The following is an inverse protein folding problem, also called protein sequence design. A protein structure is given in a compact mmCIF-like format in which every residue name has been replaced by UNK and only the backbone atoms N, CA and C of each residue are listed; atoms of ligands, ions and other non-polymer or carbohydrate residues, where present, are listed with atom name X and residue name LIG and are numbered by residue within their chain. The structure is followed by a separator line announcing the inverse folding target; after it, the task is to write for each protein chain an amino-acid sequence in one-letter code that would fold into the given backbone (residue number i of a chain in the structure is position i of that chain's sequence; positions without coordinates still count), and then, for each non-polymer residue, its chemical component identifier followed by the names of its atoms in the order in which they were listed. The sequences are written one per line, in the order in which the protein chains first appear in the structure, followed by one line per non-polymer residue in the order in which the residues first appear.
data_IF_616249469401
#
_entry.id   IF_616249469401
#
_cell.length_a   1.000
_cell.length_b   1.000
_cell.length_c   1.000
_cell.angle_alpha   90.00
_cell.angle_beta   90.00
_cell.angle_gamma   90.00
#
_symmetry.space_group_name_H-M   'P 1'
#
loop_
_entity.id
_entity.type
_entity.pdbx_description
1 polymer ?
#
# COMPACT_ATOMS: atom_id res chain seq x y z
N UNK A 1 -4.07 -32.53 18.03
CA UNK A 1 -2.95 -31.56 17.86
C UNK A 1 -3.15 -30.13 17.37
N UNK A 2 -3.62 -29.42 18.43
CA UNK A 2 -4.62 -28.25 17.85
C UNK A 2 -2.85 -27.34 17.16
N UNK A 3 -3.51 -26.82 16.17
CA UNK A 3 -2.25 -25.61 15.05
C UNK A 3 -2.37 -24.55 15.85
N UNK A 4 -1.33 -23.49 16.54
CA UNK A 4 -1.72 -22.12 17.22
C UNK A 4 -2.40 -21.56 16.37
N UNK A 5 -3.68 -20.76 16.39
CA UNK A 5 -4.51 -19.52 16.10
C UNK A 5 -3.28 -18.20 15.84
N UNK A 6 -3.29 -18.29 14.96
CA UNK A 6 -2.55 -16.80 14.67
C UNK A 6 -3.43 -15.80 14.53
N UNK A 7 -2.98 -14.86 15.30
CA UNK A 7 -3.76 -13.56 15.60
C UNK A 7 -3.83 -12.66 14.55
N UNK A 8 -4.85 -12.79 13.98
CA UNK A 8 -5.04 -11.75 12.13
C UNK A 8 -5.62 -10.77 12.75
N UNK A 9 -4.92 -9.69 13.05
CA UNK A 9 -5.66 -8.00 13.57
C UNK A 9 -6.21 -7.95 11.66
N UNK A 10 -7.12 -7.11 11.65
CA UNK A 10 -8.36 -6.79 10.89
C UNK A 10 -7.66 -6.40 9.67
N UNK A 11 -7.81 -6.68 8.43
CA UNK A 11 -7.56 -6.01 7.41
C UNK A 11 -7.25 -4.54 7.73
N UNK A 12 -6.48 -3.79 6.92
CA UNK A 12 -6.28 -2.30 7.27
C UNK A 12 -7.12 -1.60 7.18
N UNK A 13 -8.70 -0.99 7.40
CA UNK A 13 -9.11 0.11 7.44
C UNK A 13 -9.45 0.34 9.13
N UNK A 14 -9.40 -0.98 10.07
CA UNK A 14 -9.23 -0.08 11.34
C UNK A 14 -8.24 0.21 12.09
N UNK A 15 -8.99 1.56 12.35
CA UNK A 15 -8.21 2.34 12.97
C UNK A 15 -7.32 2.27 14.05
N UNK A 16 -6.12 2.21 13.63
CA UNK A 16 -4.89 1.78 13.89
C UNK A 16 -4.49 3.07 14.91
N UNK A 17 -5.23 3.17 16.24
CA UNK A 17 -5.50 3.50 17.01
C UNK A 17 -3.20 4.31 17.36
N UNK A 18 -3.54 5.32 16.78
CA UNK A 18 -2.05 5.84 16.85
C UNK A 18 -1.63 5.88 18.26
N UNK A 19 -0.69 4.83 18.41
CA UNK A 19 0.33 4.68 19.13
C UNK A 19 1.41 5.29 18.52
N UNK A 20 1.28 6.48 17.64
CA UNK A 20 1.84 7.46 17.36
C UNK A 20 1.35 8.61 17.58
N UNK A 21 1.30 8.69 18.80
CA UNK A 21 0.66 10.41 19.39
C UNK A 21 2.21 11.19 19.93
N UNK A 22 3.14 10.61 18.43
CA UNK A 22 4.46 10.91 18.26
C UNK A 22 4.74 10.74 16.92
N UNK A 23 4.68 11.28 15.99
CA UNK A 23 5.06 12.10 14.78
C UNK A 23 6.86 12.32 15.53
N UNK A 24 7.95 10.98 14.93
CA UNK A 24 9.12 10.55 15.18
C UNK A 24 9.95 12.20 15.24
N UNK A 25 10.61 12.82 16.36
CA UNK A 25 10.75 14.00 16.44
C UNK A 25 11.31 14.95 15.03
N UNK A 26 12.47 13.46 15.27
CA UNK A 26 13.33 13.78 13.13
C UNK A 26 11.93 14.40 11.99
N UNK A 27 10.57 13.90 11.90
CA UNK A 27 10.10 14.16 11.30
C UNK A 27 9.17 15.80 11.20
N UNK A 28 9.17 15.99 12.57
CA UNK A 28 8.83 17.01 12.97
C UNK A 28 9.18 18.41 12.79
N UNK A 29 10.66 17.91 12.85
CA UNK A 29 11.70 19.24 12.57
C UNK A 29 11.87 19.55 11.19
N UNK A 30 11.54 18.53 10.08
CA UNK A 30 12.10 18.57 8.82
C UNK A 30 13.36 18.11 7.94
N UNK A 31 14.11 17.67 9.44
CA UNK A 31 15.67 17.17 8.93
C UNK A 31 16.03 16.09 8.68
N UNK A 32 15.30 15.73 7.10
CA UNK A 32 15.72 14.88 6.75
C UNK A 32 17.53 14.26 6.50
N UNK A 33 17.97 13.24 7.67
CA UNK A 33 18.97 13.33 7.51
C UNK A 33 20.03 12.98 6.56
N UNK A 34 20.91 14.54 6.18
CA UNK A 34 21.48 14.80 4.93
C UNK A 34 22.65 12.70 4.49
N UNK A 35 23.10 12.40 5.65
CA UNK A 35 23.19 11.20 5.16
C UNK A 35 22.65 9.66 4.30
N UNK A 36 21.08 10.06 4.50
CA UNK A 36 20.61 9.04 3.45
C UNK A 36 20.25 9.55 2.23
N UNK A 37 21.07 9.79 1.12
CA UNK A 37 20.11 10.33 -0.26
C UNK A 37 18.80 9.47 -0.74
N UNK A 38 18.66 8.75 -0.19
CA UNK A 38 17.36 7.64 -0.69
C UNK A 38 16.40 8.37 -0.21
N UNK A 39 15.88 8.99 1.17
CA UNK A 39 14.92 9.55 1.44
C UNK A 39 14.65 11.16 1.03
N UNK A 40 15.76 11.40 0.22
CA UNK A 40 15.44 13.11 -0.41
C UNK A 40 14.25 13.22 -1.51
N UNK A 41 14.02 11.86 -1.91
CA UNK A 41 12.50 11.65 -2.89
C UNK A 41 11.32 10.95 -2.22
N UNK A 42 11.90 10.99 -1.05
CA UNK A 42 10.44 10.50 -0.23
C UNK A 42 10.10 11.70 0.49
N UNK A 43 8.37 12.05 0.36
CA UNK A 43 7.70 13.11 1.58
C UNK A 43 6.78 12.10 2.11
N UNK A 44 5.99 12.77 2.87
CA UNK A 44 5.31 12.23 4.30
C UNK A 44 3.90 13.11 3.60
N UNK A 45 2.66 12.33 3.00
CA UNK A 45 1.63 12.87 2.94
C UNK A 45 0.65 12.70 4.24
N UNK A 46 0.14 13.74 4.62
CA UNK A 46 -0.48 13.96 6.03
C UNK A 46 -1.90 14.36 5.73
N UNK A 47 -3.07 13.31 5.80
CA UNK A 47 -4.36 13.44 5.74
C UNK A 47 -5.21 13.76 7.19
N UNK A 48 -5.53 15.19 7.04
CA UNK A 48 -5.91 15.66 8.30
C UNK A 48 -7.33 15.14 9.24
N UNK A 49 -7.95 14.31 8.15
CA UNK A 49 -9.65 13.94 8.65
C UNK A 49 -9.30 12.42 9.50
N UNK A 50 -8.93 11.58 9.15
CA UNK A 50 -8.17 10.74 9.02
C UNK A 50 -7.30 10.23 10.30
N UNK A 51 -6.57 11.31 10.62
CA UNK A 51 -5.05 11.30 10.90
C UNK A 51 -4.08 10.05 10.92
N UNK A 52 -4.45 10.20 9.24
CA UNK A 52 -3.00 9.23 8.65
C UNK A 52 -1.99 9.51 8.01
N UNK A 53 -0.75 8.77 7.86
CA UNK A 53 0.22 9.80 6.80
C UNK A 53 0.63 8.22 5.92
N UNK A 54 1.11 9.24 5.25
CA UNK A 54 1.68 7.69 4.24
C UNK A 54 3.26 8.39 3.63
N UNK A 55 4.30 7.41 3.53
CA UNK A 55 5.63 7.64 3.06
C UNK A 55 5.49 7.69 1.42
N UNK A 56 5.36 8.39 0.59
CA UNK A 56 5.85 8.42 -0.86
C UNK A 56 6.80 8.54 -1.44
N UNK A 57 7.46 7.87 -2.47
CA UNK A 57 8.53 8.05 -3.46
C UNK A 57 7.82 8.99 -4.62
N UNK A 58 8.46 10.29 -4.92
CA UNK A 58 8.33 11.93 -5.06
C UNK A 58 8.06 11.29 -6.59
N UNK A 59 8.89 10.60 -7.30
CA UNK A 59 9.62 10.14 -8.87
C UNK A 59 8.54 9.47 -9.03
N UNK A 60 8.31 8.16 -8.80
CA UNK A 60 7.04 7.20 -8.80
C UNK A 60 5.92 7.96 -8.74
N UNK A 61 5.18 8.58 -7.58
CA UNK A 61 4.06 9.37 -7.79
C UNK A 61 3.77 10.40 -8.42
N UNK A 62 5.04 10.90 -9.13
CA UNK A 62 4.66 11.93 -9.96
C UNK A 62 4.27 11.36 -11.22
N UNK A 63 5.15 10.13 -12.17
CA UNK A 63 5.24 9.09 -12.84
C UNK A 63 3.68 8.61 -13.16
N UNK A 64 3.24 8.26 -11.63
CA UNK A 64 1.89 8.00 -12.37
C UNK A 64 0.74 8.66 -12.43
N UNK A 65 1.16 9.90 -11.76
CA UNK A 65 0.01 10.98 -12.19
C UNK A 65 -0.09 12.09 -13.19
N UNK A 66 0.98 11.45 -13.96
CA UNK A 66 1.20 12.22 -15.49
C UNK A 66 0.05 11.00 -16.37
N UNK A 67 -0.41 9.86 -15.69
CA UNK A 67 -0.99 8.96 -16.64
C UNK A 67 -2.25 8.77 -16.32
N UNK A 68 -2.48 9.72 -15.63
CA UNK A 68 -4.29 9.60 -14.97
C UNK A 68 -5.25 10.03 -15.91
N UNK A 69 -4.49 9.75 -17.18
CA UNK A 69 -6.14 10.33 -18.27
C UNK A 69 -6.84 9.42 -18.30
N UNK A 70 -8.25 9.60 -17.92
CA UNK A 70 -9.71 8.95 -17.88
C UNK A 70 -9.65 7.63 -18.83
N UNK A 71 -9.34 8.00 -19.87
CA UNK A 71 -8.89 6.48 -20.35
C UNK A 71 -7.46 5.76 -20.51
N UNK A 72 -6.80 6.18 -20.18
CA UNK A 72 -5.23 5.64 -20.00
C UNK A 72 -5.16 4.49 -18.54
N UNK A 73 -6.14 4.66 -17.49
CA UNK A 73 -6.09 3.67 -16.67
C UNK A 73 -6.09 2.38 -16.52
N UNK A 74 -5.64 2.04 -17.46
CA UNK A 74 -5.58 0.19 -18.02
C UNK A 74 -5.36 -0.49 -16.60
N UNK A 75 -4.28 -0.33 -15.47
CA UNK A 75 -4.09 -0.41 -14.61
C UNK A 75 -4.47 -0.36 -12.98
N UNK A 76 -5.77 0.47 -13.25
CA UNK A 76 -6.14 0.98 -11.58
C UNK A 76 -7.36 0.49 -11.72
N UNK A 77 -8.04 -0.44 -10.74
CA UNK A 77 -9.44 -0.84 -10.60
C UNK A 77 -9.64 -0.16 -9.54
N UNK A 78 -11.03 0.63 -9.57
CA UNK A 78 -11.76 1.31 -8.76
C UNK A 78 -13.34 -0.05 -8.62
N UNK A 79 -13.16 -0.35 -7.41
CA UNK A 79 -13.82 -0.75 -6.68
C UNK A 79 -15.36 -0.04 -6.02
N UNK A 80 -16.33 0.11 -6.17
CA UNK A 80 -17.44 0.60 -5.77
C UNK A 80 -18.14 -0.82 -4.36
N UNK A 81 -17.97 0.26 -3.04
CA UNK A 81 -19.36 -1.31 -2.34
C UNK A 81 -20.62 -0.03 -2.07
N UNK A 82 -21.53 -1.09 -1.96
CA UNK A 82 -22.32 0.28 -2.14
C UNK A 82 -22.77 -0.92 -0.48
N UNK A 83 -23.65 -0.33 0.40
CA UNK A 83 -24.05 -0.67 1.59
C UNK A 83 -25.50 -1.55 1.34
N UNK A 84 -26.20 -0.93 0.48
CA UNK A 84 -27.09 -2.14 0.07
C UNK A 84 -27.22 -3.70 -0.86
N UNK A 85 -26.04 -3.60 -1.22
CA UNK A 85 -25.57 -4.89 -2.28
C UNK A 85 -24.63 -5.64 -1.77
N UNK A 86 -24.69 -6.88 -2.01
CA UNK A 86 -23.54 -7.70 -1.38
C UNK A 86 -22.87 -7.70 -2.38
N UNK A 87 -22.90 -7.45 -3.82
CA UNK A 87 -22.27 -7.25 -5.13
C UNK A 87 -21.15 -6.00 -5.02
N UNK A 88 -19.79 -6.11 -5.09
CA UNK A 88 -19.11 -5.20 -5.48
C UNK A 88 -19.09 -4.99 -6.75
N UNK A 89 -18.95 -3.73 -7.39
CA UNK A 89 -18.89 -3.06 -8.69
C UNK A 89 -17.87 -2.67 -8.99
N UNK A 90 -17.55 -2.80 -10.42
CA UNK A 90 -16.17 -2.50 -10.81
C UNK A 90 -16.63 -0.84 -11.72
N UNK A 91 -16.13 -0.04 -11.09
CA UNK A 91 -16.20 1.54 -11.70
C UNK A 91 -15.79 1.87 -13.52
N UNK A 92 -16.07 1.82 -14.16
CA UNK A 92 -15.74 2.04 -15.18
C UNK A 92 -14.57 3.38 -15.78
N UNK A 93 -14.64 4.10 -14.98
CA UNK A 93 -13.75 5.96 -14.45
C UNK A 93 -13.32 6.00 -12.88
N UNK A 94 -12.33 6.28 -13.08
CA UNK A 94 -11.62 7.08 -11.22
C UNK A 94 -12.47 7.91 -11.31
N UNK A 95 -13.23 8.03 -10.15
CA UNK A 95 -14.09 9.23 -9.84
C UNK A 95 -13.23 10.61 -10.02
N UNK A 96 -14.31 11.64 -9.97
CA UNK A 96 -13.06 12.91 -10.47
C UNK A 96 -12.91 13.47 -9.43
N UNK A 97 -13.45 13.40 -8.18
CA UNK A 97 -13.34 14.26 -6.78
C UNK A 97 -11.21 13.60 -6.75
N UNK A 98 -11.12 12.29 -6.94
CA UNK A 98 -10.27 11.76 -6.26
C UNK A 98 -8.60 11.98 -7.30
N UNK A 99 -9.30 12.31 -8.96
CA UNK A 99 -8.76 12.91 -9.59
C UNK A 99 -7.97 14.43 -9.12
N UNK A 100 -9.23 15.14 -8.71
CA UNK A 100 -8.76 16.78 -8.58
C UNK A 100 -8.18 16.79 -7.65
N UNK A 101 -7.72 15.14 -6.69
CA UNK A 101 -6.86 15.78 -5.16
C UNK A 101 -5.46 14.94 -5.23
N UNK A 102 -5.27 14.05 -6.47
CA UNK A 102 -4.38 13.44 -6.96
C UNK A 102 -3.44 14.79 -7.67
N UNK A 103 -4.06 15.10 -8.58
CA UNK A 103 -3.69 16.39 -9.25
C UNK A 103 -2.92 18.26 -8.31
N UNK A 104 -3.91 18.16 -7.46
CA UNK A 104 -3.55 18.90 -6.44
C UNK A 104 -1.88 18.41 -5.85
N UNK A 105 -2.18 17.35 -5.03
CA UNK A 105 -0.99 16.78 -4.79
C UNK A 105 0.09 17.14 -5.76
N UNK A 106 0.01 16.64 -6.94
CA UNK A 106 0.96 16.66 -7.99
C UNK A 106 1.43 18.01 -8.21
N UNK A 107 0.49 19.21 -8.07
CA UNK A 107 0.70 20.23 -8.20
C UNK A 107 1.84 21.19 -7.21
N UNK A 108 1.41 20.62 -5.79
CA UNK A 108 2.37 21.12 -4.89
C UNK A 108 3.66 20.50 -4.70
N UNK A 109 3.65 19.16 -5.14
CA UNK A 109 5.15 18.58 -5.08
C UNK A 109 5.72 18.87 -6.73
N UNK A 110 5.21 19.51 -7.68
CA UNK A 110 5.72 19.86 -8.88
C UNK A 110 6.37 21.22 -8.32
N UNK A 111 5.74 22.42 -7.59
CA UNK A 111 5.88 23.53 -7.49
C UNK A 111 7.07 23.45 -6.27
N UNK A 112 7.73 22.69 -6.48
CA UNK A 112 9.55 22.55 -5.16
C UNK A 112 10.00 22.22 -6.55
N UNK A 113 11.21 23.05 -6.39
CA UNK A 113 12.49 23.70 -7.29
C UNK A 113 13.54 22.50 -6.79
N UNK A 114 14.30 22.26 -8.32
CA UNK A 114 15.66 21.49 -7.78
C UNK A 114 15.44 20.53 -6.92
N UNK A 115 14.20 19.36 -6.97
CA UNK A 115 14.39 18.30 -6.00
C UNK A 115 14.58 18.50 -4.64
N UNK A 116 14.21 19.69 -4.11
CA UNK A 116 13.72 20.11 -2.91
C UNK A 116 12.68 19.86 -2.66
N UNK A 117 12.14 18.59 -2.28
CA UNK A 117 10.46 18.50 -1.73
C UNK A 117 10.53 18.72 -0.07
N UNK A 118 9.23 19.40 0.05
CA UNK A 118 8.70 19.36 1.68
C UNK A 118 8.60 18.19 2.05
N UNK A 119 9.15 17.81 3.15
CA UNK A 119 9.19 17.11 3.96
C UNK A 119 7.40 15.95 4.44
N UNK A 120 6.49 17.56 4.46
CA UNK A 120 5.17 16.97 5.36
C UNK A 120 4.52 17.35 3.87
N UNK A 121 3.58 17.33 2.99
CA UNK A 121 2.38 18.07 2.33
C UNK A 121 1.17 17.55 3.37
N UNK A 122 -0.14 18.32 2.17
CA UNK A 122 -1.40 17.90 3.05
C UNK A 122 -2.19 18.19 1.85
N UNK A 123 -3.47 17.21 1.02
CA UNK A 123 -4.44 17.96 0.41
C UNK A 123 -4.61 18.76 0.71
N UNK A 124 -5.04 20.21 0.06
CA UNK A 124 -6.04 21.42 -0.01
C UNK A 124 -6.96 21.89 0.91
N UNK A 125 -7.85 20.81 1.16
CA UNK A 125 -8.99 20.89 1.91
C UNK A 125 -9.34 19.16 2.49
N UNK A 126 -9.58 18.79 3.87
CA UNK A 126 -9.84 17.97 4.63
C UNK A 126 -10.97 16.87 3.56
N UNK A 127 -10.73 15.58 3.38
CA UNK A 127 -10.79 15.35 2.31
C UNK A 127 -12.03 14.27 3.07
N UNK A 128 -13.59 14.25 2.45
CA UNK A 128 -14.35 12.97 3.32
C UNK A 128 -14.01 11.67 2.43
N UNK A 129 -14.23 10.59 3.40
CA UNK A 129 -14.36 9.50 3.52
C UNK A 129 -14.12 8.53 2.42
N UNK A 130 -15.13 9.14 1.66
CA UNK A 130 -15.17 8.30 -0.12
C UNK A 130 -14.01 8.68 -0.82
N UNK A 131 -13.00 9.75 -0.36
CA UNK A 131 -11.79 10.35 -1.20
C UNK A 131 -10.80 9.70 -0.39
N UNK A 132 -10.98 9.76 0.74
CA UNK A 132 -9.71 9.33 1.47
C UNK A 132 -8.95 7.81 1.12
N UNK A 133 -10.32 7.01 1.61
CA UNK A 133 -9.99 5.80 1.31
C UNK A 133 -8.95 5.13 -0.24
N UNK A 134 -9.91 5.55 -1.31
CA UNK A 134 -9.28 5.37 -2.54
C UNK A 134 -7.88 6.25 -2.79
N UNK A 135 -7.64 7.56 -2.07
CA UNK A 135 -6.36 7.95 -2.18
C UNK A 135 -5.63 7.28 -1.62
N UNK A 136 -5.55 6.50 -0.19
CA UNK A 136 -4.62 5.99 0.48
C UNK A 136 -4.47 4.88 -0.37
N UNK A 137 -5.39 3.67 -0.67
CA UNK A 137 -4.87 2.80 -1.90
C UNK A 137 -4.00 3.22 -3.25
N UNK A 138 -4.57 4.04 -3.82
CA UNK A 138 -3.42 5.19 -4.65
C UNK A 138 -2.14 5.11 -4.20
N UNK A 139 -1.93 6.14 -2.88
CA UNK A 139 -0.23 6.35 -2.10
C UNK A 139 -0.34 4.83 -2.07
N UNK A 140 -0.55 3.91 -2.02
CA UNK A 140 0.17 2.66 -1.30
C UNK A 140 0.63 1.97 -2.01
N UNK A 141 0.03 1.98 -3.46
CA UNK A 141 0.65 1.35 -4.79
C UNK A 141 -0.51 0.48 -5.14
N UNK A 142 -2.04 0.25 -4.21
CA UNK A 142 -2.64 -0.64 -4.40
C UNK A 142 -2.86 -1.17 -5.91
N UNK A 143 -3.43 -2.07 -6.50
CA UNK A 143 -4.07 -2.68 -8.18
C UNK A 143 -4.86 -2.02 -7.72
N UNK A 144 -5.88 -2.30 -7.10
CA UNK A 144 -7.03 -2.28 -6.10
C UNK A 144 -7.53 -0.50 -5.44
N UNK A 145 -8.61 0.45 -5.79
CA UNK A 145 -9.22 1.49 -5.07
C UNK A 145 -10.34 0.88 -4.74
N UNK A 146 -10.78 1.00 -3.45
CA UNK A 146 -12.16 0.79 -2.82
C UNK A 146 -12.68 2.55 -2.68
N UNK A 147 -13.59 2.27 -3.30
CA UNK A 147 -14.65 4.04 -3.47
C UNK A 147 -15.82 3.43 -2.97
N UNK A 148 -15.80 3.89 -1.35
CA UNK A 148 -17.09 4.12 -0.56
C UNK A 148 -18.36 4.98 -1.40
N UNK A 149 -19.74 4.83 -1.05
CA UNK A 149 -20.77 5.43 -1.56
C UNK A 149 -20.50 6.79 -1.49
N UNK A 150 -20.71 8.09 -1.71
CA UNK A 150 -20.87 9.60 -1.52
C UNK A 150 -22.61 9.81 -0.61
N UNK A 151 -23.16 8.97 -0.53
CA UNK A 151 -24.25 8.93 0.26
C UNK A 151 -24.50 8.23 1.77
N UNK A 152 -22.97 7.76 1.47
CA UNK A 152 -22.58 6.99 3.39
C UNK A 152 -22.05 8.26 4.01
N UNK A 153 -22.80 9.17 4.22
CA UNK A 153 -21.94 10.38 4.71
C UNK A 153 -22.01 10.56 6.29
N UNK A 154 -22.56 9.46 6.84
CA UNK A 154 -22.95 9.35 8.17
C UNK A 154 -21.79 8.15 8.47
N UNK A 155 -20.39 8.38 9.55
CA UNK A 155 -19.27 7.34 9.42
C UNK A 155 -20.24 6.10 10.43
N UNK A 156 -21.47 6.34 10.70
CA UNK A 156 -22.22 4.90 11.38
C UNK A 156 -22.71 4.55 10.15
N UNK A 157 -22.88 4.72 9.16
CA UNK A 157 -22.77 3.59 7.82
C UNK A 157 -22.11 3.71 7.21
N UNK A 158 -21.22 2.62 7.89
CA UNK A 158 -20.17 1.79 7.12
C UNK A 158 -19.75 0.87 6.11
N UNK A 159 -19.78 0.78 5.38
CA UNK A 159 -19.86 0.01 3.88
C UNK A 159 -19.10 -1.87 4.54
N UNK A 160 -20.29 -2.69 4.88
CA UNK A 160 -19.59 -4.00 5.85
C UNK A 160 -19.32 -4.63 4.25
N UNK A 161 -18.39 -5.39 4.56
CA UNK A 161 -17.62 -6.77 3.87
C UNK A 161 -18.39 -8.14 5.34
N UNK A 162 -19.72 -7.75 4.89
CA UNK A 162 -20.10 -8.72 5.83
C UNK A 162 -20.50 -10.41 4.63
N UNK A 163 -19.53 -11.27 4.88
CA UNK A 163 -19.85 -12.57 4.50
C UNK A 163 -19.57 -12.59 3.10
N UNK A 164 -18.93 -11.53 2.17
CA UNK A 164 -17.74 -11.34 1.25
C UNK A 164 -16.58 -12.03 1.45
N UNK A 165 -16.79 -13.25 0.92
CA UNK A 165 -15.21 -13.91 -0.20
C UNK A 165 -14.04 -13.17 -0.68
N UNK A 166 -13.05 -12.55 -0.06
CA UNK A 166 -11.70 -11.78 -0.71
C UNK A 166 -10.79 -12.60 -1.03
N UNK A 167 -10.14 -12.26 -1.82
CA UNK A 167 -8.70 -12.80 -2.18
C UNK A 167 -7.95 -11.67 -1.79
N UNK A 168 -6.89 -12.54 -0.80
CA UNK A 168 -6.47 -11.53 0.21
C UNK A 168 -4.38 -12.08 -0.27
N UNK A 169 -3.88 -10.79 -0.71
CA UNK A 169 -2.19 -11.21 -1.68
C UNK A 169 -1.67 -10.35 -0.28
N UNK A 170 -0.53 -10.98 -0.42
CA UNK A 170 0.92 -10.87 0.14
C UNK A 170 2.07 -10.63 -0.35
N UNK A 171 2.39 -9.61 -0.31
CA UNK A 171 3.97 -9.74 -1.33
C UNK A 171 5.18 -9.76 -0.31
N UNK A 172 6.11 -10.80 -0.26
CA UNK A 172 6.84 -11.11 0.43
C UNK A 172 7.99 -11.14 0.11
N UNK A 173 9.22 -9.96 0.89
CA UNK A 173 10.46 -9.79 0.11
C UNK A 173 11.79 -10.68 0.80
N UNK A 174 12.25 -11.49 0.77
CA UNK A 174 13.77 -12.19 1.20
C UNK A 174 14.87 -11.48 0.73
N UNK A 175 16.05 -10.96 1.84
CA UNK A 175 17.38 -11.12 1.19
C UNK A 175 18.13 -12.00 1.57
N UNK A 176 19.10 -12.49 1.00
CA UNK A 176 20.31 -13.56 1.75
C UNK A 176 21.47 -12.87 2.82
N UNK A 177 21.66 -13.92 3.77
CA UNK A 177 22.48 -12.45 4.42
C UNK A 177 24.04 -12.71 3.49
N UNK A 178 24.24 -13.05 2.89
CA UNK A 178 25.45 -13.97 2.63
C UNK A 178 27.11 -12.52 1.85
N UNK A 179 25.90 -11.26 1.95
CA UNK A 179 26.93 -10.08 1.25
C UNK A 179 27.68 -9.35 2.46
N UNK A 180 27.82 -9.93 4.27
CA UNK A 180 28.10 -9.39 5.13
C UNK A 180 29.81 -9.80 5.79
N UNK A 181 30.21 -10.75 5.02
CA UNK A 181 31.44 -11.42 5.07
C UNK A 181 32.80 -11.02 4.41
N UNK A 182 32.78 -9.84 4.25
CA UNK A 182 33.89 -9.16 3.74
C UNK A 182 34.78 -8.69 4.92
N UNK A 183 34.79 -8.68 6.54
CA UNK A 183 35.43 -8.49 7.45
C UNK A 183 36.22 -9.73 8.21
N UNK A 184 37.44 -9.85 7.16
CA UNK A 184 38.41 -10.76 7.36
C UNK A 184 38.50 -10.49 8.83
N UNK A 185 38.02 -11.57 9.55
CA UNK A 185 38.23 -11.74 11.16
C UNK A 185 38.65 -12.97 11.10
N UNK A 186 39.88 -12.89 11.18
CA UNK A 186 40.94 -13.78 11.81
C UNK A 186 40.77 -15.81 12.14
N UNK A 187 41.01 -16.76 11.70
CA UNK A 187 40.37 -18.18 11.38
C UNK A 187 40.42 -18.71 12.79
N UNK A 188 39.19 -18.31 13.19
CA UNK A 188 38.67 -19.27 14.01
C UNK A 188 38.37 -20.84 14.04
N UNK A 189 38.81 -21.93 14.67
CA UNK A 189 38.46 -22.96 13.73
C UNK A 189 37.29 -23.35 14.62
N UNK A 190 36.05 -23.82 13.78
CA UNK A 190 34.95 -23.77 14.09
C UNK A 190 34.28 -24.84 13.90
N UNK A 191 34.11 -26.28 14.56
CA UNK A 191 33.38 -27.54 14.21
C UNK A 191 32.29 -27.06 13.03
N UNK A 192 32.36 -28.06 12.33
CA UNK A 192 30.66 -28.29 11.40
C UNK A 192 29.30 -28.30 12.26
N UNK A 193 28.91 -27.36 12.60
CA UNK A 193 27.18 -27.35 12.94
C UNK A 193 27.00 -26.79 11.56
N UNK A 194 26.03 -27.69 10.55
CA UNK A 194 25.87 -26.76 9.03
C UNK A 194 23.93 -26.49 10.05
N UNK A 195 23.78 -25.33 10.32
CA UNK A 195 23.11 -24.72 10.40
C UNK A 195 22.83 -23.91 9.25
N UNK A 196 21.35 -23.43 8.61
CA UNK A 196 21.52 -22.48 7.33
C UNK A 196 21.13 -21.37 8.15
N UNK A 197 22.00 -19.77 7.83
CA UNK A 197 21.72 -19.09 8.35
C UNK A 197 19.89 -18.44 8.04
N UNK A 198 19.67 -17.47 8.81
CA UNK A 198 18.42 -17.00 8.74
C UNK A 198 17.89 -16.08 8.02
N UNK A 199 17.27 -16.66 6.71
CA UNK A 199 16.90 -15.58 5.43
C UNK A 199 16.07 -15.01 6.53
N UNK A 200 15.97 -13.22 6.31
CA UNK A 200 15.38 -12.44 6.73
C UNK A 200 14.26 -11.96 5.45
N UNK A 201 12.89 -12.28 6.18
CA UNK A 201 11.90 -12.07 5.37
C UNK A 201 10.75 -11.07 5.81
N UNK A 202 10.13 -10.53 5.06
CA UNK A 202 9.65 -8.70 4.85
C UNK A 202 8.10 -9.10 4.35
N UNK A 203 7.11 -8.28 4.68
CA UNK A 203 6.30 -8.21 4.12
C UNK A 203 5.65 -6.89 3.43
N UNK A 204 6.00 -6.85 2.20
CA UNK A 204 6.38 -5.51 1.69
C UNK A 204 4.56 -4.69 1.36
N UNK A 205 3.63 -5.45 1.18
CA UNK A 205 2.26 -5.32 0.58
C UNK A 205 1.68 -6.16 1.05
N UNK A 206 0.38 -5.93 1.49
CA UNK A 206 -0.61 -6.61 1.48
C UNK A 206 -2.47 -5.77 1.47
N UNK A 207 -2.91 -7.03 0.38
CA UNK A 207 -4.56 -5.82 0.54
C UNK A 207 -4.86 -6.97 0.58
N UNK A 208 -6.49 -7.06 -0.37
CA UNK A 208 -7.59 -7.98 -0.44
C UNK A 208 -8.54 -7.43 -1.29
N UNK A 209 -8.81 -8.01 -2.19
CA UNK A 209 -10.55 -7.91 -3.40
C UNK A 209 -11.15 -8.80 -3.23
N UNK A 210 -12.35 -8.45 -3.05
CA UNK A 210 -13.67 -9.47 -3.91
C UNK A 210 -13.67 -10.40 -4.54
N UNK A 211 -13.57 -11.94 -3.93
CA UNK A 211 -13.04 -12.64 -4.81
C UNK A 211 -13.95 -12.64 -6.28
N UNK A 212 -15.49 -12.85 -5.68
CA UNK A 212 -16.37 -12.31 -7.60
C UNK A 212 -15.50 -11.68 -8.16
N UNK A 213 -15.15 -10.92 -7.94
CA UNK A 213 -14.74 -9.77 -8.84
C UNK A 213 -13.58 -10.69 -10.21
N UNK A 214 -13.12 -11.49 -9.40
CA UNK A 214 -11.93 -12.02 -10.84
C UNK A 214 -12.80 -13.17 -11.18
N UNK A 215 -13.58 -13.12 -11.50
CA UNK A 215 -14.97 -13.58 -12.15
C UNK A 215 -15.58 -13.06 -13.34
N UNK A 216 -15.41 -11.71 -13.12
CA UNK A 216 -16.55 -10.18 -13.59
C UNK A 216 -15.68 -9.74 -14.21
N UNK A 217 -14.00 -10.05 -13.89
CA UNK A 217 -12.68 -9.13 -14.89
C UNK A 217 -11.58 -10.08 -14.46
N UNK A 218 -11.20 -10.69 -15.67
CA UNK A 218 -9.78 -11.47 -15.89
C UNK A 218 -8.72 -10.69 -15.50
N UNK A 219 -8.60 -9.40 -15.18
CA UNK A 219 -7.60 -8.47 -13.93
C UNK A 219 -7.48 -8.62 -13.21
N UNK A 220 -8.92 -8.93 -12.95
CA UNK A 220 -8.86 -9.42 -11.30
C UNK A 220 -8.62 -10.67 -10.57
N UNK A 221 -8.74 -11.51 -11.70
CA UNK A 221 -8.16 -12.87 -11.42
C UNK A 221 -6.84 -13.24 -10.90
N UNK A 222 -6.57 -14.08 -9.97
CA UNK A 222 -5.49 -14.51 -8.98
C UNK A 222 -4.39 -14.26 -9.63
N UNK A 223 -4.58 -15.07 -10.70
CA UNK A 223 -2.98 -15.55 -11.72
C UNK A 223 -2.62 -14.01 -12.37
N UNK A 224 -3.91 -13.30 -12.68
CA UNK A 224 -3.48 -11.68 -13.50
C UNK A 224 -2.84 -10.90 -12.22
N UNK A 225 -3.10 -11.20 -11.15
CA UNK A 225 -2.82 -10.01 -9.70
C UNK A 225 -1.62 -10.48 -9.91
N UNK A 226 -1.19 -11.74 -9.37
CA UNK A 226 0.15 -12.07 -9.16
C UNK A 226 1.08 -11.90 -10.41
N UNK A 227 0.68 -12.13 -11.40
CA UNK A 227 1.40 -12.06 -12.47
C UNK A 227 1.82 -10.05 -12.69
N UNK A 228 1.08 -9.52 -12.58
CA UNK A 228 1.43 -7.58 -12.25
C UNK A 228 1.91 -7.60 -10.99
N UNK A 229 1.77 -7.51 -9.62
CA UNK A 229 2.59 -7.51 -8.75
C UNK A 229 4.12 -7.92 -8.91
N UNK A 230 4.09 -9.49 -9.81
CA UNK A 230 5.36 -10.19 -9.99
C UNK A 230 6.20 -8.67 -10.94
N UNK A 231 5.34 -8.48 -11.75
CA UNK A 231 5.87 -7.48 -12.88
C UNK A 231 6.33 -6.36 -12.03
N UNK A 232 5.95 -5.32 -11.40
CA UNK A 232 5.56 -4.46 -10.89
C UNK A 232 6.87 -4.53 -9.75
N UNK A 233 7.02 -5.08 -8.59
CA UNK A 233 8.04 -4.90 -7.71
C UNK A 233 9.41 -5.78 -8.19
N UNK A 234 9.41 -6.97 -9.15
CA UNK A 234 10.50 -7.39 -9.15
C UNK A 234 11.88 -7.30 -9.94
N UNK A 235 11.78 -5.84 -10.64
CA UNK A 235 12.91 -5.63 -10.99
C UNK A 235 13.64 -4.65 -9.85
N UNK A 236 12.73 -3.62 -8.93
CA UNK A 236 13.02 -2.67 -7.79
C UNK A 236 14.09 -3.68 -6.81
N UNK A 237 12.94 -5.03 -6.56
CA UNK A 237 13.66 -5.79 -5.44
C UNK A 237 14.96 -6.58 -5.97
N UNK A 238 15.13 -7.08 -7.56
CA UNK A 238 16.56 -7.43 -7.46
C UNK A 238 17.75 -6.76 -7.86
N UNK A 239 17.39 -5.25 -7.93
CA UNK A 239 18.56 -4.25 -7.68
C UNK A 239 19.26 -4.31 -6.43
N UNK A 240 18.26 -4.75 -5.15
CA UNK A 240 18.34 -5.08 -3.58
C UNK A 240 18.94 -6.34 -3.22
N UNK A 241 19.14 -7.47 -4.32
CA UNK A 241 19.80 -8.88 -4.28
C UNK A 241 18.24 -9.46 -3.42
N UNK A 242 17.20 -8.62 -3.57
CA UNK A 242 16.16 -9.89 -2.55
C UNK A 242 15.81 -10.82 -3.20
N UNK A 243 14.57 -11.68 -3.23
CA UNK A 243 13.77 -12.60 -3.60
C UNK A 243 12.17 -12.08 -3.70
N UNK A 244 11.34 -12.18 -4.53
CA UNK A 244 10.01 -12.06 -4.15
C UNK A 244 9.16 -12.83 -4.43
N UNK A 245 8.16 -13.01 -3.53
CA UNK A 245 7.39 -14.42 -3.33
C UNK A 245 5.60 -13.37 -2.90
N UNK A 246 4.94 -13.94 -3.88
CA UNK A 246 3.63 -13.36 -3.81
C UNK A 246 2.63 -14.86 -3.29
N UNK A 247 2.14 -14.53 -2.05
CA UNK A 247 0.78 -15.53 -1.56
C UNK A 247 -0.16 -14.82 -1.67
N UNK A 248 -1.20 -15.80 -2.24
CA UNK A 248 -2.40 -15.65 -2.92
C UNK A 248 -3.29 -16.60 -1.73
N UNK A 249 -4.44 -16.31 -0.63
CA UNK A 249 -5.08 -16.77 -0.06
C UNK A 249 -6.90 -16.67 -0.15
N UNK A 250 -8.15 -17.08 0.37
CA UNK A 250 -8.95 -17.27 0.41
C UNK A 250 -9.55 -16.72 1.57
N UNK A 251 -10.73 -15.75 1.74
CA UNK A 251 -10.27 -15.45 3.60
C UNK A 251 -12.57 -15.03 3.29
N UNK A 252 -12.98 -15.75 3.98
CA UNK A 252 -14.40 -14.48 4.30
C UNK A 252 -14.30 -14.29 5.75
N UNK A 253 -14.61 -12.60 5.67
CA UNK A 253 -14.80 -12.19 6.50
C UNK A 253 -16.41 -12.01 7.22
N UNK A 254 -16.38 -12.08 8.41
CA UNK A 254 -18.03 -11.48 9.19
C UNK A 254 -17.65 -10.47 9.59
N UNK A 255 -18.26 -9.20 9.75
CA UNK A 255 -18.64 -7.87 10.72
C UNK A 255 -17.03 -7.07 10.33
N UNK A 256 -16.58 -7.40 8.87
CA UNK A 256 -15.15 -6.61 8.79
C UNK A 256 -15.92 -5.12 8.28
N UNK A 257 -15.52 -3.90 8.44
CA UNK A 257 -15.52 -2.08 8.56
C UNK A 257 -14.66 -2.03 7.63
N UNK A 258 -14.70 -0.87 6.38
CA UNK A 258 -14.10 -0.37 5.93
C UNK A 258 -13.63 0.79 6.46
#
# INVERSE_FOLDING_TARGET
MLSPARSWSPLFFGKARSRISRIPAWVATGSTDPRIPLFHQVVLIYEQRSEQSFFIHVPSFLQRSVNLKPQDLHDLLCIRLQSNHNSPEILPTIPAHLITVILDLTAQLRSSTAGNYPTVISPSEALPFHSSVPLAAFLLEYPVLYCPDESTADHTSVSHLDQITLDVYECIISFSDDQTSGRKTSPRPVAASSHPSPTSTHSLLKFSCPSQLGLSSERLAPASVISRLQSHFSLSIAKLHGSLQIQHSTVTLNGVVL
#
